data_IF_511218622211
#
_entry.id   IF_511218622211
#
_cell.length_a   1.000
_cell.length_b   1.000
_cell.length_c   1.000
_cell.angle_alpha   90.00
_cell.angle_beta   90.00
_cell.angle_gamma   90.00
#
_symmetry.space_group_name_H-M   'P 1'
#
loop_
_entity.id
_entity.type
_entity.pdbx_description
1 polymer ?
#
# COMPACT_ATOMS: atom_id res chain seq x y z
N UNK A 1 -19.03 -10.34 -14.92
CA UNK A 1 -18.24 -9.21 -15.24
C UNK A 1 -16.74 -9.57 -14.89
N UNK A 2 -15.66 -10.05 -15.73
CA UNK A 2 -14.02 -10.07 -15.21
C UNK A 2 -14.34 -8.74 -15.13
N UNK A 3 -13.79 -8.10 -13.41
CA UNK A 3 -13.37 -6.97 -13.32
C UNK A 3 -11.99 -6.75 -13.99
N UNK A 4 -11.28 -5.44 -13.88
CA UNK A 4 -9.71 -5.44 -14.58
C UNK A 4 -8.69 -7.06 -13.99
N UNK A 5 -8.74 -7.31 -12.75
CA UNK A 5 -8.22 -7.95 -11.93
C UNK A 5 -7.77 -9.42 -12.73
N UNK A 6 -9.37 -9.85 -13.74
CA UNK A 6 -9.52 -10.70 -13.73
C UNK A 6 -10.15 -11.50 -14.99
N UNK A 7 -9.30 -10.70 -15.51
CA UNK A 7 -9.19 -10.35 -16.95
C UNK A 7 -8.01 -10.30 -17.51
N UNK A 8 -7.21 -12.01 -17.83
CA UNK A 8 -5.86 -11.87 -18.74
C UNK A 8 -5.78 -11.19 -19.50
N UNK A 9 -6.34 -11.14 -20.72
CA UNK A 9 -6.61 -10.38 -21.86
C UNK A 9 -6.22 -8.60 -21.53
N UNK A 10 -6.87 -8.40 -20.25
CA UNK A 10 -6.54 -6.67 -19.90
C UNK A 10 -4.73 -6.29 -19.39
N UNK A 11 -4.39 -5.97 -19.93
CA UNK A 11 -2.79 -5.81 -19.61
C UNK A 11 -3.41 -4.37 -18.33
N UNK A 12 -3.88 -4.00 -17.98
CA UNK A 12 -3.81 -2.73 -17.09
C UNK A 12 -3.33 -3.23 -15.94
N UNK A 13 -2.18 -2.68 -15.61
CA UNK A 13 -1.57 -2.84 -14.11
C UNK A 13 -1.50 -1.98 -13.34
N UNK A 14 -2.18 -2.18 -12.12
CA UNK A 14 -2.65 -1.11 -10.69
C UNK A 14 -2.09 -1.39 -9.50
N UNK A 15 -1.32 -0.44 -9.32
CA UNK A 15 -0.19 -0.06 -8.33
C UNK A 15 -1.22 0.58 -6.94
N UNK A 16 -1.70 0.40 -5.96
CA UNK A 16 -2.25 0.72 -4.76
C UNK A 16 -0.83 1.80 -3.67
N UNK A 17 -1.43 2.81 -3.41
CA UNK A 17 -0.32 3.58 -2.56
C UNK A 17 -1.63 3.77 -1.71
N UNK A 18 -1.82 3.20 -0.15
CA UNK A 18 -3.27 3.15 0.78
C UNK A 18 -2.43 3.63 1.92
N UNK A 19 -3.40 5.42 2.47
CA UNK A 19 -2.60 6.08 3.63
C UNK A 19 -3.33 5.83 4.66
N UNK A 20 -3.03 5.38 5.43
CA UNK A 20 -3.47 5.22 6.43
C UNK A 20 -3.10 5.95 8.07
N UNK A 21 -3.54 6.09 9.06
CA UNK A 21 -3.83 6.27 10.48
C UNK A 21 -2.43 4.99 11.11
N UNK A 22 -2.94 4.40 11.56
CA UNK A 22 -2.88 3.14 11.66
C UNK A 22 -3.35 1.91 11.13
N UNK A 23 -2.97 0.88 11.41
CA UNK A 23 -3.01 -0.27 10.66
C UNK A 23 -4.77 -0.54 11.06
N UNK A 24 -5.38 -0.34 12.26
CA UNK A 24 -6.80 -0.86 12.23
C UNK A 24 -7.34 -0.07 11.07
N UNK A 25 -7.31 1.46 10.85
CA UNK A 25 -7.79 1.69 9.54
C UNK A 25 -7.96 1.67 8.19
N UNK A 26 -7.05 0.49 7.92
CA UNK A 26 -7.08 -0.35 6.96
C UNK A 26 -8.45 -1.00 6.36
N UNK A 27 -9.11 -0.02 5.58
CA UNK A 27 -10.31 -0.96 4.99
C UNK A 27 -9.84 -2.23 3.98
N UNK A 28 -10.68 -2.89 4.09
CA UNK A 28 -10.56 -4.32 3.10
C UNK A 28 -8.88 -5.27 3.05
N UNK A 29 -8.58 -4.87 3.87
CA UNK A 29 -6.98 -5.51 4.31
C UNK A 29 -7.19 -6.85 3.95
N UNK A 30 -7.68 -7.68 4.08
CA UNK A 30 -7.68 -8.72 3.74
C UNK A 30 -7.55 -9.10 2.47
N UNK A 31 -8.50 -8.70 1.84
CA UNK A 31 -9.07 -8.57 0.73
C UNK A 31 -8.07 -7.59 -0.18
N UNK A 32 -7.27 -6.78 -0.23
CA UNK A 32 -6.26 -6.02 -0.34
C UNK A 32 -4.99 -7.38 -0.53
N UNK A 33 -4.31 -7.80 0.52
CA UNK A 33 -3.85 -9.18 0.67
C UNK A 33 -4.06 -10.39 -0.13
N UNK A 34 -5.30 -10.89 -0.51
CA UNK A 34 -5.86 -12.03 -1.66
C UNK A 34 -5.91 -11.67 -2.89
N UNK A 35 -5.68 -9.69 -3.32
CA UNK A 35 -5.48 -9.76 -4.23
C UNK A 35 -4.02 -9.62 -5.15
N UNK A 36 -3.12 -10.30 -4.03
CA UNK A 36 -1.89 -10.09 -4.36
C UNK A 36 -1.46 -11.71 -5.43
N UNK A 37 -2.70 -12.42 -5.59
CA UNK A 37 -2.83 -13.30 -6.45
C UNK A 37 -2.41 -12.77 -7.74
N UNK A 38 -3.48 -11.85 -8.17
CA UNK A 38 -3.15 -11.43 -9.50
C UNK A 38 -1.99 -10.62 -9.64
N UNK A 39 -1.57 -11.11 -11.18
CA UNK A 39 0.02 -10.84 -11.91
C UNK A 39 -0.05 -9.34 -12.07
N UNK A 40 -1.40 -8.28 -12.08
CA UNK A 40 -1.22 -7.34 -12.97
C UNK A 40 -1.35 -6.39 -11.67
N UNK A 41 -1.62 -6.85 -10.38
CA UNK A 41 -2.11 -5.87 -9.07
C UNK A 41 -0.99 -5.48 -7.88
N UNK A 42 -0.29 -4.82 -7.21
CA UNK A 42 0.62 -4.24 -6.14
C UNK A 42 -0.18 -3.59 -5.47
N UNK A 43 -0.07 -3.84 -4.23
CA UNK A 43 -0.33 -2.22 -3.15
C UNK A 43 0.91 -2.37 -1.82
N UNK A 44 0.53 -1.08 -1.61
CA UNK A 44 1.69 -1.00 -0.36
C UNK A 44 0.94 -0.38 0.77
N UNK A 45 1.08 0.07 1.75
CA UNK A 45 0.13 0.41 2.94
C UNK A 45 1.34 1.34 3.77
N UNK A 46 0.78 3.08 3.85
CA UNK A 46 1.39 4.07 4.32
C UNK A 46 0.88 4.41 5.75
N UNK A 47 1.61 4.21 7.03
CA UNK A 47 0.73 4.42 7.92
C UNK A 47 2.08 5.70 8.90
N UNK A 48 0.91 6.74 9.01
CA UNK A 48 0.90 8.45 9.47
C UNK A 48 1.36 8.01 10.74
N UNK A 49 0.81 7.13 11.71
CA UNK A 49 0.72 7.44 13.23
C UNK A 49 0.42 5.73 13.97
N UNK A 50 1.40 4.72 13.50
CA UNK A 50 0.98 3.65 14.26
C UNK A 50 1.10 4.06 15.63
N UNK A 51 0.10 3.83 16.57
CA UNK A 51 -0.36 4.12 17.96
C UNK A 51 0.14 3.10 18.66
N UNK A 52 1.39 2.84 18.77
CA UNK A 52 1.73 1.86 19.85
C UNK A 52 2.59 3.25 21.24
N UNK A 53 2.04 2.14 22.30
CA UNK A 53 3.03 2.80 23.29
C UNK A 53 4.52 2.56 23.82
N UNK A 54 4.87 1.72 22.41
CA UNK A 54 6.61 1.69 22.65
C UNK A 54 7.64 2.26 22.31
N UNK A 55 8.98 2.41 22.51
CA UNK A 55 9.88 3.54 22.71
C UNK A 55 10.27 3.17 21.31
N UNK A 56 10.05 2.65 20.13
CA UNK A 56 9.84 2.79 18.85
C UNK A 56 8.72 3.48 18.55
N UNK A 57 8.01 4.21 18.89
CA UNK A 57 6.77 5.19 18.03
C UNK A 57 7.00 6.16 16.98
N UNK A 58 8.26 6.71 17.35
CA UNK A 58 8.81 7.64 16.28
C UNK A 58 9.71 7.31 14.89
N UNK A 59 9.98 5.69 15.34
CA UNK A 59 10.85 4.89 14.15
C UNK A 59 9.75 4.40 13.23
N UNK A 60 10.70 3.63 12.34
CA UNK A 60 9.95 3.51 11.05
C UNK A 60 9.63 1.99 11.01
N UNK A 61 10.47 1.46 12.02
CA UNK A 61 10.14 0.43 12.28
C UNK A 61 9.69 0.18 14.57
N UNK A 62 8.83 -0.48 14.27
CA UNK A 62 8.38 -1.20 15.91
C UNK A 62 8.16 -2.83 15.92
N UNK A 63 8.38 -3.18 17.34
CA UNK A 63 7.79 -4.44 17.41
C UNK A 63 6.16 -4.67 17.48
N UNK A 64 5.82 -3.65 18.21
CA UNK A 64 4.39 -3.65 18.42
C UNK A 64 3.68 -4.06 16.95
N UNK A 65 4.06 -2.92 15.97
CA UNK A 65 3.52 -3.41 14.05
C UNK A 65 4.29 -4.67 13.61
N UNK A 66 4.85 -4.72 13.82
CA UNK A 66 5.98 -5.92 13.22
C UNK A 66 5.09 -7.29 13.56
N UNK A 67 4.43 -7.79 14.60
CA UNK A 67 3.73 -8.61 15.37
C UNK A 67 2.13 -8.75 14.87
N UNK A 68 2.06 -7.36 14.03
CA UNK A 68 0.40 -7.53 13.46
C UNK A 68 0.48 -7.53 11.79
N UNK A 69 1.67 -7.57 11.33
CA UNK A 69 1.78 -6.99 9.56
C UNK A 69 1.71 -8.47 9.82
N UNK A 70 1.08 -9.41 8.23
CA UNK A 70 0.89 -10.47 7.78
C UNK A 70 2.55 -10.82 7.01
N UNK A 71 2.43 -11.64 7.20
CA UNK A 71 3.81 -12.90 6.26
C UNK A 71 4.07 -11.63 4.61
N UNK A 72 4.83 -11.21 4.36
CA UNK A 72 5.06 -10.18 2.96
C UNK A 72 3.70 -9.09 2.99
N UNK A 73 3.31 -8.54 3.74
CA UNK A 73 2.22 -7.66 3.77
C UNK A 73 3.25 -6.04 3.50
N UNK A 74 2.94 -5.49 2.82
CA UNK A 74 3.99 -4.11 2.50
C UNK A 74 3.42 -3.21 3.09
N UNK A 75 3.42 -3.15 4.49
CA UNK A 75 3.14 -2.00 5.67
C UNK A 75 4.36 -1.43 5.58
N UNK A 76 4.85 0.23 6.00
CA UNK A 76 5.03 1.23 6.13
C UNK A 76 5.11 2.13 7.08
N UNK A 77 6.06 1.91 7.61
CA UNK A 77 5.57 2.93 9.68
C UNK A 77 6.01 4.33 9.41
N UNK A 78 5.59 5.21 7.92
CA UNK A 78 5.81 6.59 7.73
C UNK A 78 4.61 6.70 6.87
N UNK A 79 4.70 8.18 7.02
CA UNK A 79 3.64 8.73 5.75
C UNK A 79 4.53 8.71 4.39
N UNK A 80 3.59 8.46 3.54
CA UNK A 80 3.40 8.56 2.19
C UNK A 80 4.81 9.88 1.78
N UNK A 81 5.98 9.40 1.35
CA UNK A 81 7.12 10.87 1.00
C UNK A 81 7.10 10.48 -0.12
N UNK A 82 8.11 11.79 -0.61
CA UNK A 82 8.34 11.94 -2.25
C UNK A 82 9.70 11.06 -2.56
N UNK A 83 10.34 10.47 -1.93
CA UNK A 83 11.40 9.28 -2.19
C UNK A 83 10.25 7.93 -2.37
N UNK A 84 9.43 8.08 -1.53
CA UNK A 84 8.33 6.67 -2.00
C UNK A 84 7.91 6.87 -3.29
N UNK A 85 7.07 7.57 -3.43
CA UNK A 85 6.70 7.97 -5.37
C UNK A 85 7.47 7.72 -5.84
N UNK A 86 9.04 8.49 -6.16
CA UNK A 86 9.89 8.03 -6.93
C UNK A 86 10.13 6.68 -7.12
N UNK A 87 10.02 5.96 -5.80
CA UNK A 87 10.49 4.37 -6.11
C UNK A 87 9.60 3.38 -6.91
N UNK A 88 8.02 4.21 -6.55
CA UNK A 88 6.97 3.59 -7.43
C UNK A 88 7.23 3.72 -8.78
N UNK A 89 7.46 5.20 -9.36
CA UNK A 89 7.63 5.40 -10.87
C UNK A 89 9.26 4.97 -11.25
N UNK A 90 9.88 4.33 -10.42
CA UNK A 90 10.81 3.57 -11.21
C UNK A 90 10.15 2.61 -11.70
N UNK A 91 9.50 1.34 -10.93
CA UNK A 91 9.16 0.65 -11.23
C UNK A 91 8.05 0.46 -12.21
N UNK A 92 7.68 1.49 -12.46
CA UNK A 92 6.72 1.86 -13.42
C UNK A 92 7.44 1.93 -14.72
N UNK A 93 7.16 0.78 -15.81
CA UNK A 93 8.29 0.70 -17.26
C UNK A 93 7.95 1.28 -18.39
N UNK A 94 8.82 2.11 -19.37
CA UNK A 94 8.19 3.16 -20.13
C UNK A 94 6.89 3.31 -20.61
N UNK A 95 6.31 3.56 -20.52
CA UNK A 95 4.63 4.04 -20.87
C UNK A 95 3.83 5.24 -20.23
N UNK A 96 2.62 4.96 -20.58
CA UNK A 96 1.70 6.26 -20.19
C UNK A 96 1.18 5.24 -19.13
N UNK A 97 1.10 6.19 -18.05
CA UNK A 97 0.25 6.00 -16.73
C UNK A 97 -0.79 7.30 -16.24
N UNK A 98 -1.92 6.66 -15.49
CA UNK A 98 -3.03 7.77 -15.05
C UNK A 98 -2.51 7.49 -13.49
N UNK A 99 -3.02 8.98 -12.84
CA UNK A 99 -2.58 8.70 -11.72
C UNK A 99 -4.14 9.28 -11.29
N UNK A 100 -5.03 8.10 -10.19
CA UNK A 100 -5.65 8.30 -9.30
C UNK A 100 -6.03 8.83 -8.23
N UNK A 101 -6.22 10.26 -7.58
CA UNK A 101 -5.78 10.26 -5.90
C UNK A 101 -7.43 10.57 -5.46
N UNK A 102 -7.57 10.03 -4.00
CA UNK A 102 -8.53 9.90 -3.19
C UNK A 102 -8.09 9.90 -1.63
N UNK A 103 -8.45 10.80 -1.39
CA UNK A 103 -8.21 11.05 0.16
C UNK A 103 -9.12 12.72 0.24
N UNK A 104 -9.02 12.57 1.87
CA UNK A 104 -9.53 14.16 2.48
C UNK A 104 -8.16 15.29 2.25
N UNK A 105 -8.40 16.80 1.92
CA UNK A 105 -7.59 17.70 2.41
C UNK A 105 -6.94 18.17 3.55
N UNK A 106 -6.85 17.53 4.26
CA UNK A 106 -6.48 17.69 5.64
C UNK A 106 -4.92 17.69 5.97
#
# INVERSE_FOLDING_TARGET
MAGVLDDEEDETRLNLQYCCSDLDGVLMRTDLQAMEKYWNFGYSIYLSRESCSCEGKLARSCKCLSSRIKYNEPVFNHRLEEVDIENVLKKLVNGSFHVLICGNES
#
